data_IF_728555911549
#
_entry.id   IF_728555911549
#
_cell.length_a   1.000
_cell.length_b   1.000
_cell.length_c   1.000
_cell.angle_alpha   90.00
_cell.angle_beta   90.00
_cell.angle_gamma   90.00
#
_symmetry.space_group_name_H-M   'P 1'
#
loop_
_entity.id
_entity.type
_entity.pdbx_description
1 polymer ?
#
# COMPACT_ATOMS: atom_id res chain seq x y z
N UNK A 1 -20.92 -10.83 -17.98
CA UNK A 1 -20.02 -9.84 -16.78
C UNK A 1 -20.11 -9.73 -15.92
N UNK A 2 -20.24 -10.96 -14.55
CA UNK A 2 -20.85 -10.54 -13.05
C UNK A 2 -19.92 -9.42 -13.02
N UNK A 3 -20.18 -8.27 -12.66
CA UNK A 3 -19.13 -7.11 -12.31
C UNK A 3 -19.59 -6.88 -10.32
N UNK A 4 -18.70 -7.95 -10.05
CA UNK A 4 -18.06 -7.73 -8.42
C UNK A 4 -17.20 -6.69 -8.45
N UNK A 5 -18.21 -5.28 -8.51
CA UNK A 5 -17.32 -4.13 -8.64
C UNK A 5 -17.20 -3.64 -7.31
N UNK A 6 -16.20 -3.88 -6.73
CA UNK A 6 -15.54 -3.22 -5.52
C UNK A 6 -16.34 -2.00 -4.99
N UNK A 7 -17.01 -1.87 -4.12
CA UNK A 7 -17.34 -0.24 -4.20
C UNK A 7 -17.91 -0.37 -2.59
N UNK A 8 -16.49 0.43 -1.91
CA UNK A 8 -17.30 0.50 -0.25
C UNK A 8 -17.76 1.38 0.01
N UNK A 9 -18.39 1.43 1.27
CA UNK A 9 -19.55 2.61 1.24
C UNK A 9 -19.19 4.13 1.19
N UNK A 10 -17.90 4.61 1.60
CA UNK A 10 -17.51 5.94 1.43
C UNK A 10 -16.86 6.16 -0.17
N UNK A 11 -17.18 5.27 -1.07
CA UNK A 11 -16.97 5.52 -2.79
C UNK A 11 -18.09 5.68 -2.95
N UNK A 12 -19.12 5.02 -2.27
CA UNK A 12 -20.55 5.23 -3.06
C UNK A 12 -21.49 6.46 -2.66
N UNK A 13 -21.08 7.48 -1.48
CA UNK A 13 -21.34 8.22 -1.04
C UNK A 13 -21.13 9.28 -1.64
N UNK A 14 -19.92 9.03 -2.64
CA UNK A 14 -19.14 9.97 -3.48
C UNK A 14 -19.66 10.03 -4.91
N UNK A 15 -19.86 8.56 -5.34
CA UNK A 15 -20.54 8.28 -6.44
C UNK A 15 -22.01 8.39 -6.80
N UNK A 16 -22.77 8.48 -5.50
CA UNK A 16 -24.34 9.09 -5.53
C UNK A 16 -24.38 10.19 -6.29
N UNK A 17 -23.60 11.30 -6.02
CA UNK A 17 -23.71 12.52 -6.80
C UNK A 17 -22.83 12.76 -7.37
N UNK A 18 -21.84 11.95 -8.27
CA UNK A 18 -21.14 12.25 -10.06
C UNK A 18 -20.55 13.23 -9.38
N UNK A 19 -19.84 13.32 -8.11
CA UNK A 19 -18.60 14.99 -8.20
C UNK A 19 -17.47 14.74 -8.43
N UNK A 20 -17.41 13.39 -8.67
CA UNK A 20 -15.82 13.13 -9.83
C UNK A 20 -14.73 13.59 -8.46
N UNK A 21 -13.95 13.82 -9.17
CA UNK A 21 -12.30 13.90 -8.40
C UNK A 21 -12.28 15.02 -7.12
N UNK A 22 -13.29 16.07 -7.78
CA UNK A 22 -13.52 17.57 -6.69
C UNK A 22 -14.42 17.33 -5.58
N UNK A 23 -15.90 16.44 -5.79
CA UNK A 23 -16.02 15.56 -4.63
C UNK A 23 -15.60 15.32 -3.63
N UNK A 24 -14.87 14.07 -3.86
CA UNK A 24 -13.70 13.52 -3.02
C UNK A 24 -12.90 14.86 -2.33
N UNK A 25 -12.49 15.23 -2.59
CA UNK A 25 -11.63 15.85 -1.96
C UNK A 25 -12.47 17.08 -1.20
N UNK A 26 -13.50 17.11 -1.43
CA UNK A 26 -14.52 17.87 -0.81
C UNK A 26 -15.37 17.48 0.27
N UNK A 27 -15.47 16.06 0.09
CA UNK A 27 -15.78 15.07 1.13
C UNK A 27 -14.55 14.99 2.17
N UNK A 28 -13.44 14.88 1.95
CA UNK A 28 -12.44 14.86 2.80
C UNK A 28 -11.87 16.03 3.42
N UNK A 29 -12.03 17.38 2.87
CA UNK A 29 -12.08 18.44 3.54
C UNK A 29 -12.80 18.76 4.87
N UNK A 30 -14.47 18.61 4.16
CA UNK A 30 -15.50 18.18 5.54
C UNK A 30 -15.35 17.10 6.32
N UNK A 31 -14.85 16.09 6.03
CA UNK A 31 -14.44 15.39 7.12
C UNK A 31 -13.83 16.09 8.30
N UNK A 32 -12.69 16.60 7.67
CA UNK A 32 -11.50 17.38 8.76
C UNK A 32 -12.25 18.39 9.31
N UNK A 33 -13.33 19.23 8.83
CA UNK A 33 -14.29 20.61 9.36
C UNK A 33 -15.29 20.35 10.22
N UNK A 34 -15.84 18.74 10.08
CA UNK A 34 -16.72 18.25 10.86
C UNK A 34 -16.09 18.25 12.62
N UNK A 35 -14.98 18.22 12.64
CA UNK A 35 -14.24 18.38 14.05
C UNK A 35 -13.89 19.88 13.97
N UNK A 36 -13.05 20.73 13.50
CA UNK A 36 -12.45 21.90 13.11
C UNK A 36 -13.12 22.88 13.92
N UNK A 37 -14.50 22.78 12.83
CA UNK A 37 -15.52 24.32 13.22
C UNK A 37 -15.91 24.03 14.56
N UNK A 38 -16.31 22.96 15.00
CA UNK A 38 -16.91 23.25 16.52
C UNK A 38 -16.19 23.28 17.60
N UNK A 39 -14.47 23.10 17.24
CA UNK A 39 -13.99 23.01 18.23
C UNK A 39 -13.41 24.44 18.30
N UNK A 40 -13.03 25.23 16.81
CA UNK A 40 -12.80 26.75 17.02
C UNK A 40 -13.57 27.45 17.34
N UNK A 41 -14.88 27.11 17.54
CA UNK A 41 -16.35 28.27 17.43
C UNK A 41 -16.00 27.83 19.31
N UNK A 42 -15.61 27.23 19.63
CA UNK A 42 -15.38 26.68 21.56
C UNK A 42 -14.07 27.42 21.72
N UNK A 43 -13.07 27.34 21.48
CA UNK A 43 -11.68 27.79 21.79
C UNK A 43 -10.90 28.97 20.66
N UNK A 44 -11.44 29.45 19.39
CA UNK A 44 -11.30 30.43 18.96
C UNK A 44 -9.54 30.20 18.66
N UNK A 45 -8.78 30.62 18.54
CA UNK A 45 -7.82 31.02 18.59
C UNK A 45 -6.49 30.14 19.02
N UNK A 46 -7.17 29.35 19.49
CA UNK A 46 -6.24 28.59 20.25
C UNK A 46 -6.21 26.89 19.74
N UNK A 47 -7.39 26.80 19.26
CA UNK A 47 -6.99 26.05 18.35
C UNK A 47 -6.07 26.08 17.45
N UNK A 48 -5.04 26.96 17.24
CA UNK A 48 -4.07 26.79 16.33
C UNK A 48 -2.78 26.77 17.27
N UNK A 49 -2.73 27.26 18.29
CA UNK A 49 -1.56 26.68 19.23
C UNK A 49 -1.46 25.38 19.48
N UNK A 50 -2.74 24.63 19.89
CA UNK A 50 -2.71 23.44 20.46
C UNK A 50 -2.71 22.19 19.25
N UNK A 51 -2.26 22.80 17.83
CA UNK A 51 -1.99 21.91 16.98
C UNK A 51 -3.44 21.32 16.29
N UNK A 52 -4.65 21.62 17.05
CA UNK A 52 -6.14 20.65 16.54
C UNK A 52 -5.79 21.11 15.10
N UNK A 53 -5.50 22.19 14.14
CA UNK A 53 -5.25 22.68 12.79
C UNK A 53 -5.40 21.30 12.15
N UNK A 54 -4.00 20.57 12.97
CA UNK A 54 -3.34 19.26 12.19
C UNK A 54 -4.31 18.20 12.30
N UNK A 55 -4.77 18.01 13.24
CA UNK A 55 -5.23 17.28 13.81
C UNK A 55 -7.09 16.95 12.83
N UNK A 56 -7.34 18.10 12.34
CA UNK A 56 -7.98 18.58 11.39
C UNK A 56 -7.95 17.77 9.85
N UNK A 57 -6.45 18.31 9.56
CA UNK A 57 -5.65 18.00 8.52
C UNK A 57 -5.45 16.79 8.45
N UNK A 58 -5.21 16.08 9.50
CA UNK A 58 -4.79 14.24 9.19
C UNK A 58 -6.16 13.45 9.16
N UNK A 59 -7.33 14.29 9.65
CA UNK A 59 -8.85 13.57 9.38
C UNK A 59 -9.12 13.80 7.86
N UNK A 60 -8.41 14.90 7.51
CA UNK A 60 -8.81 15.07 5.77
C UNK A 60 -7.78 14.62 4.72
N UNK A 61 -6.90 14.31 4.89
CA UNK A 61 -5.15 13.71 4.79
C UNK A 61 -6.05 12.29 4.54
N UNK A 62 -6.17 11.40 5.55
CA UNK A 62 -6.68 9.65 6.28
C UNK A 62 -8.19 9.49 4.80
N UNK A 63 -8.78 10.76 4.70
CA UNK A 63 -9.92 10.22 4.41
C UNK A 63 -9.29 10.67 2.54
N UNK A 64 -8.84 10.90 2.39
CA UNK A 64 -8.40 11.88 0.86
C UNK A 64 -7.54 10.55 0.39
N UNK A 65 -6.74 9.85 1.56
CA UNK A 65 -5.66 8.75 0.68
C UNK A 65 -6.73 7.55 0.91
N UNK A 66 -7.95 7.00 1.33
CA UNK A 66 -8.65 6.42 1.41
C UNK A 66 -9.24 6.30 0.17
N UNK A 67 -9.83 7.09 -0.83
CA UNK A 67 -10.32 7.62 -2.20
C UNK A 67 -9.19 7.38 -3.30
N UNK A 68 -7.96 7.47 -2.78
CA UNK A 68 -6.76 7.59 -3.83
C UNK A 68 -6.07 5.97 -3.67
N UNK A 69 -6.40 5.77 -2.73
CA UNK A 69 -5.64 3.84 -2.37
C UNK A 69 -6.77 3.25 -2.97
N UNK A 70 -8.08 3.75 -2.69
CA UNK A 70 -9.19 2.23 -3.74
C UNK A 70 -9.35 2.71 -4.96
N UNK A 71 -8.96 3.71 -5.86
CA UNK A 71 -8.86 3.93 -7.16
C UNK A 71 -7.87 3.29 -7.46
N UNK A 72 -6.72 3.33 -7.13
CA UNK A 72 -5.08 2.86 -7.14
C UNK A 72 -5.53 1.37 -7.02
N UNK A 73 -6.21 0.65 -6.06
CA UNK A 73 -6.54 -0.67 -5.72
C UNK A 73 -7.52 -1.34 -7.35
N UNK A 74 -8.61 -0.18 -7.85
CA UNK A 74 -9.09 -0.59 -8.51
C UNK A 74 -8.69 -0.70 -10.61
N UNK A 75 -7.34 0.34 -10.24
CA UNK A 75 -6.56 0.09 -11.35
C UNK A 75 -5.84 -1.19 -11.35
N UNK A 76 -5.87 -1.96 -10.79
CA UNK A 76 -5.20 -3.01 -10.54
C UNK A 76 -5.81 -4.24 -11.30
N UNK A 77 -7.28 -3.97 -11.46
CA UNK A 77 -8.12 -5.01 -11.64
C UNK A 77 -8.29 -5.81 -12.83
N UNK A 78 -8.64 -4.68 -14.31
CA UNK A 78 -8.19 -4.79 -15.16
C UNK A 78 -6.84 -5.60 -16.04
N UNK A 79 -5.90 -5.13 -15.17
CA UNK A 79 -4.37 -5.63 -15.30
C UNK A 79 -4.26 -7.22 -14.81
N UNK A 80 -5.06 -7.87 -13.62
CA UNK A 80 -5.12 -8.61 -12.80
C UNK A 80 -5.65 -9.60 -13.72
N UNK A 81 -7.09 -9.09 -14.03
CA UNK A 81 -7.69 -10.48 -15.24
C UNK A 81 -6.85 -10.67 -16.09
N UNK A 82 -5.65 -9.98 -17.07
CA UNK A 82 -5.27 -10.43 -18.22
C UNK A 82 -4.34 -11.26 -17.61
N UNK A 83 -3.50 -11.39 -16.66
CA UNK A 83 -2.97 -12.64 -15.84
C UNK A 83 -3.74 -13.98 -15.44
N UNK A 84 -4.68 -13.55 -15.04
CA UNK A 84 -5.50 -14.85 -14.18
C UNK A 84 -6.62 -15.45 -15.32
N UNK A 85 -6.94 -14.50 -16.47
CA UNK A 85 -7.77 -15.20 -17.20
C UNK A 85 -9.37 -14.67 -16.71
N UNK A 86 -9.97 -14.40 -17.61
CA UNK A 86 -11.68 -13.69 -17.28
C UNK A 86 -12.40 -14.87 -16.76
N UNK A 87 -12.13 -16.21 -16.69
CA UNK A 87 -12.64 -17.33 -16.31
C UNK A 87 -12.38 -17.12 -14.83
N UNK A 88 -11.48 -16.55 -14.34
CA UNK A 88 -10.70 -16.69 -13.08
C UNK A 88 -11.20 -15.25 -12.16
N UNK A 89 -11.66 -14.54 -12.25
CA UNK A 89 -11.28 -13.56 -11.33
C UNK A 89 -12.48 -13.01 -10.82
N UNK A 90 -13.04 -14.32 -10.11
CA UNK A 90 -13.48 -14.79 -8.98
C UNK A 90 -12.93 -14.84 -7.93
N UNK A 91 -11.31 -15.60 -8.64
CA UNK A 91 -10.36 -16.01 -7.71
C UNK A 91 -9.83 -15.35 -6.56
N UNK A 92 -9.39 -14.22 -6.92
CA UNK A 92 -9.26 -13.13 -6.47
C UNK A 92 -10.38 -11.69 -5.94
N UNK A 93 -11.47 -11.50 -6.72
CA UNK A 93 -12.44 -10.86 -5.88
C UNK A 93 -13.17 -11.17 -5.04
N UNK A 94 -13.35 -12.58 -5.11
CA UNK A 94 -14.38 -13.31 -3.87
C UNK A 94 -13.58 -12.64 -2.91
N UNK A 95 -12.22 -13.16 -1.92
CA UNK A 95 -11.93 -13.01 -1.13
C UNK A 95 -11.26 -11.59 -0.97
N UNK A 96 -11.30 -10.82 -2.16
CA UNK A 96 -10.90 -9.40 -1.57
C UNK A 96 -12.64 -8.82 -1.02
N UNK A 97 -13.49 -8.95 -1.77
CA UNK A 97 -14.95 -8.40 -1.49
C UNK A 97 -15.31 -8.94 -0.15
N UNK A 98 -15.17 -10.24 -0.16
CA UNK A 98 -15.53 -10.23 1.47
C UNK A 98 -14.47 -10.13 2.86
N UNK A 99 -13.41 -9.86 2.34
CA UNK A 99 -12.15 -9.21 3.65
C UNK A 99 -12.65 -7.75 3.80
N UNK A 100 -12.59 -7.04 2.10
CA UNK A 100 -13.23 -5.47 2.10
C UNK A 100 -14.25 -5.22 1.87
N UNK A 101 -15.30 -6.15 2.69
CA UNK A 101 -16.92 -5.54 2.93
C UNK A 101 -16.90 -4.93 3.63
N UNK A 102 -17.87 -3.71 3.61
CA UNK A 102 -18.56 -2.38 4.54
C UNK A 102 -18.78 -2.86 5.96
N UNK A 103 -19.23 -3.51 6.27
CA UNK A 103 -19.44 -4.30 7.40
C UNK A 103 -17.79 -4.12 8.16
N UNK A 104 -16.75 -4.76 7.57
CA UNK A 104 -15.41 -4.99 7.71
C UNK A 104 -14.77 -3.98 7.94
N UNK A 105 -15.17 -3.12 7.35
CA UNK A 105 -14.75 -1.61 6.92
C UNK A 105 -15.13 -0.86 8.39
N UNK A 106 -16.34 -0.74 8.41
CA UNK A 106 -16.99 -0.33 9.60
C UNK A 106 -16.88 -0.41 10.88
N UNK A 107 -16.26 -1.88 11.35
CA UNK A 107 -16.00 -2.45 12.46
C UNK A 107 -14.58 -2.02 12.49
N UNK A 108 -13.72 -1.98 11.73
CA UNK A 108 -12.20 -1.61 11.69
C UNK A 108 -12.43 -0.32 11.96
N UNK A 109 -12.28 0.53 11.23
CA UNK A 109 -12.72 2.11 11.75
C UNK A 109 -13.43 2.00 13.11
N UNK A 110 -14.70 1.18 13.89
CA UNK A 110 -15.11 1.41 14.98
C UNK A 110 -13.87 1.30 16.16
N UNK A 111 -13.78 0.26 16.00
CA UNK A 111 -12.00 -0.20 16.81
C UNK A 111 -10.71 0.63 16.97
N UNK A 112 -10.90 1.01 15.67
CA UNK A 112 -9.40 1.79 15.68
C UNK A 112 -10.20 3.51 15.74
N UNK A 113 -10.94 3.71 16.10
CA UNK A 113 -11.56 5.23 16.60
C UNK A 113 -11.33 4.97 17.59
N UNK A 114 -12.15 3.79 18.40
CA UNK A 114 -12.41 4.06 19.66
C UNK A 114 -10.75 3.70 20.68
N UNK A 115 -9.93 2.74 19.90
CA UNK A 115 -8.69 2.56 20.58
C UNK A 115 -8.02 4.22 20.47
N UNK A 116 -7.81 4.54 19.37
CA UNK A 116 -7.31 6.17 19.39
C UNK A 116 -7.84 6.93 20.25
N UNK A 117 -9.10 7.01 20.66
CA UNK A 117 -9.79 8.06 21.79
C UNK A 117 -9.20 7.27 22.56
N UNK A 118 -9.23 6.32 23.25
CA UNK A 118 -8.31 5.34 24.59
C UNK A 118 -6.76 5.95 24.61
N UNK A 119 -5.97 6.26 23.50
CA UNK A 119 -4.66 6.55 23.36
C UNK A 119 -4.84 8.29 23.63
N UNK A 120 -5.56 8.76 23.30
CA UNK A 120 -5.58 10.58 23.62
C UNK A 120 -6.18 10.26 25.14
N UNK A 121 -6.93 9.79 25.46
CA UNK A 121 -7.28 9.62 26.90
C UNK A 121 -5.87 9.40 27.72
N UNK A 122 -5.24 8.71 27.59
CA UNK A 122 -4.10 7.71 28.18
C UNK A 122 -3.00 8.96 28.30
N UNK A 123 -2.82 9.84 26.92
CA UNK A 123 -2.02 10.54 26.93
C UNK A 123 -2.43 12.36 28.16
N UNK A 124 -3.51 12.41 27.87
CA UNK A 124 -4.23 13.60 28.58
C UNK A 124 -4.56 14.76 27.63
N UNK A 125 -5.03 15.48 27.11
CA UNK A 125 -5.81 16.15 26.80
C UNK A 125 -5.25 17.94 27.21
N UNK A 126 -4.74 18.71 26.61
CA UNK A 126 -4.17 19.75 27.56
C UNK A 126 -5.75 20.77 27.22
N UNK A 127 -6.80 20.73 27.51
CA UNK A 127 -7.71 21.40 27.57
C UNK A 127 -8.35 21.44 29.03
N UNK A 128 -8.78 22.41 29.71
CA UNK A 128 -9.13 22.70 31.05
C UNK A 128 -10.91 22.86 30.62
N UNK A 129 -11.31 23.56 29.47
CA UNK A 129 -12.99 23.14 29.13
C UNK A 129 -12.93 22.09 28.81
N UNK A 130 -14.23 21.63 29.77
CA UNK A 130 -15.07 20.33 29.08
C UNK A 130 -15.70 19.87 27.98
N UNK A 131 -16.00 21.03 27.36
CA UNK A 131 -16.79 21.01 25.82
C UNK A 131 -15.58 21.18 24.92
N UNK A 132 -14.37 22.02 24.97
CA UNK A 132 -13.33 21.59 24.19
C UNK A 132 -12.97 19.91 24.43
N UNK A 133 -12.52 19.04 25.61
CA UNK A 133 -11.94 18.11 25.78
C UNK A 133 -13.18 16.75 24.86
N UNK A 134 -14.16 17.81 25.04
CA UNK A 134 -15.15 16.27 24.58
C UNK A 134 -15.48 16.68 23.06
N UNK A 135 -14.95 17.30 22.78
CA UNK A 135 -14.35 17.24 21.09
C UNK A 135 -13.31 17.30 20.12
N UNK A 136 -11.91 17.47 20.89
CA UNK A 136 -10.71 16.53 21.09
C UNK A 136 -11.09 15.18 21.20
N UNK A 137 -11.57 14.56 22.18
CA UNK A 137 -12.15 12.93 22.16
C UNK A 137 -12.87 12.62 20.65
N UNK A 138 -13.57 13.21 20.39
CA UNK A 138 -14.57 13.10 19.29
C UNK A 138 -13.45 13.40 18.01
N UNK A 139 -12.13 13.97 17.84
CA UNK A 139 -11.19 14.43 16.80
C UNK A 139 -10.60 13.31 16.56
N UNK A 140 -10.35 12.40 17.72
CA UNK A 140 -8.96 11.54 18.00
C UNK A 140 -10.00 10.10 17.77
N UNK A 141 -11.53 10.10 17.61
CA UNK A 141 -12.45 8.89 17.63
C UNK A 141 -12.22 8.88 15.48
N UNK A 142 -12.08 10.17 14.98
CA UNK A 142 -12.53 10.76 13.56
C UNK A 142 -11.41 10.46 13.27
N UNK A 143 -10.28 10.53 13.41
CA UNK A 143 -8.94 10.68 13.07
C UNK A 143 -8.71 8.82 13.26
N UNK A 144 -8.95 8.06 14.46
CA UNK A 144 -8.76 6.65 14.17
C UNK A 144 -9.17 5.73 13.29
N UNK A 145 -10.93 6.66 12.96
CA UNK A 145 -11.87 5.77 11.95
C UNK A 145 -11.33 5.94 10.73
N UNK A 146 -10.76 7.14 10.59
CA UNK A 146 -10.45 6.95 9.07
C UNK A 146 -8.97 6.42 8.98
N UNK A 147 -8.44 6.62 9.76
CA UNK A 147 -6.97 5.91 9.96
C UNK A 147 -7.06 4.18 10.07
N UNK A 148 -7.92 3.85 10.11
CA UNK A 148 -8.47 2.32 10.68
C UNK A 148 -8.80 1.58 9.71
N UNK A 149 -9.66 2.59 8.19
CA UNK A 149 -10.05 1.67 7.72
C UNK A 149 -8.97 1.70 6.12
N UNK A 150 -7.88 2.48 6.04
CA UNK A 150 -6.80 2.11 5.09
C UNK A 150 -5.79 1.48 5.62
N UNK A 151 -5.82 0.88 7.49
CA UNK A 151 -4.47 -0.09 7.85
C UNK A 151 -5.94 -1.73 7.85
N UNK A 152 -6.97 -1.10 8.03
CA UNK A 152 -7.20 -2.52 7.56
C UNK A 152 -7.36 -2.96 6.01
N UNK A 153 -7.35 -1.78 5.16
CA UNK A 153 -7.22 -1.87 3.96
C UNK A 153 -6.37 -2.80 3.48
N UNK A 154 -5.05 -2.38 3.93
CA UNK A 154 -3.65 -2.92 3.75
C UNK A 154 -3.69 -4.47 3.66
N UNK A 155 -4.64 -5.50 4.59
CA UNK A 155 -4.91 -7.14 4.84
C UNK A 155 -5.71 -7.18 3.77
N UNK A 156 -6.56 -6.53 3.08
CA UNK A 156 -7.41 -6.90 2.19
C UNK A 156 -6.32 -6.79 1.10
N UNK A 157 -5.37 -5.49 0.57
CA UNK A 157 -4.56 -6.02 -0.44
C UNK A 157 -3.71 -7.14 -0.34
N UNK A 158 -3.15 -7.82 1.03
CA UNK A 158 -2.35 -9.00 1.15
C UNK A 158 -3.23 -10.64 0.68
N UNK A 159 -4.45 -10.11 1.07
CA UNK A 159 -5.13 -11.27 0.42
C UNK A 159 -5.43 -11.25 -0.81
N UNK A 160 -5.63 -10.41 -1.67
CA UNK A 160 -6.01 -10.04 -2.86
C UNK A 160 -4.51 -10.09 -3.69
N UNK A 161 -3.04 -9.84 -3.26
CA UNK A 161 -2.46 -10.18 -3.97
C UNK A 161 -1.76 -11.58 -3.77
N UNK A 162 -1.93 -12.05 -2.04
CA UNK A 162 -1.78 -13.70 -2.02
C UNK A 162 -2.84 -14.73 -2.99
N UNK A 163 -4.38 -14.49 -3.24
CA UNK A 163 -4.86 -14.96 -3.95
C UNK A 163 -4.62 -14.54 -5.70
N UNK A 164 -4.83 -13.52 -6.22
CA UNK A 164 -3.86 -13.06 -7.73
C UNK A 164 -2.80 -14.36 -7.79
N UNK A 165 -1.34 -14.07 -6.82
CA UNK A 165 -0.38 -14.76 -7.61
C UNK A 165 -0.16 -16.80 -6.98
N UNK A 166 -1.77 -17.24 -6.24
CA UNK A 166 -2.29 -18.42 -6.80
C UNK A 166 -2.96 -18.82 -8.18
N UNK A 167 -3.18 -18.17 -8.59
CA UNK A 167 -4.73 -17.42 -10.01
C UNK A 167 -3.81 -17.39 -10.49
N UNK A 168 -3.00 -16.83 -10.58
CA UNK A 168 -2.01 -15.98 -12.12
C UNK A 168 -1.23 -17.39 -12.96
N UNK A 169 -1.69 -17.20 -13.91
CA UNK A 169 -1.27 -18.13 -15.00
C UNK A 169 0.03 -18.06 -15.38
N UNK A 170 1.29 -18.86 -15.61
CA UNK A 170 2.68 -18.78 -15.17
C UNK A 170 2.73 -18.60 -16.94
N UNK A 171 1.97 -18.76 -18.08
CA UNK A 171 2.17 -18.84 -19.87
C UNK A 171 2.32 -17.28 -19.91
N UNK A 172 1.42 -16.52 -19.15
CA UNK A 172 0.54 -14.91 -19.20
C UNK A 172 2.44 -14.74 -18.64
N UNK A 173 3.02 -14.54 -17.97
CA UNK A 173 4.35 -14.20 -17.89
C UNK A 173 5.30 -14.07 -18.47
N UNK A 174 5.61 -12.87 -18.94
CA UNK A 174 6.43 -12.44 -20.09
C UNK A 174 8.24 -12.05 -19.85
N UNK A 175 8.94 -12.72 -19.71
CA UNK A 175 10.25 -12.53 -19.53
C UNK A 175 11.23 -11.40 -20.38
N UNK A 176 10.56 -11.22 -21.59
CA UNK A 176 10.63 -10.32 -22.70
C UNK A 176 9.99 -9.30 -22.65
N UNK A 177 9.02 -9.21 -21.68
CA UNK A 177 8.18 -7.92 -20.95
C UNK A 177 9.19 -6.06 -21.26
N UNK A 178 8.96 -5.18 -21.72
CA UNK A 178 9.58 -3.71 -21.65
C UNK A 178 10.14 -3.66 -19.85
N UNK A 179 9.29 -3.99 -18.95
CA UNK A 179 9.33 -4.00 -17.87
C UNK A 179 10.69 -4.65 -17.17
N UNK A 180 10.74 -5.70 -17.79
CA UNK A 180 11.96 -7.38 -17.10
C UNK A 180 11.26 -7.64 -15.89
N UNK A 181 9.98 -7.69 -16.02
CA UNK A 181 9.12 -8.20 -14.59
C UNK A 181 8.21 -8.77 -14.80
N UNK A 182 8.26 -9.79 -15.98
CA UNK A 182 7.05 -10.24 -16.01
C UNK A 182 5.72 -9.79 -16.50
N UNK A 183 6.06 -8.15 -16.86
CA UNK A 183 4.84 -7.69 -16.88
C UNK A 183 4.10 -7.27 -15.86
N UNK A 184 4.87 -7.75 -14.46
CA UNK A 184 4.30 -7.23 -12.82
C UNK A 184 4.45 -6.38 -12.21
N UNK A 185 5.16 -5.12 -13.37
CA UNK A 185 5.75 -4.11 -12.00
C UNK A 185 4.98 -3.09 -12.13
N UNK A 186 3.58 -2.96 -12.56
CA UNK A 186 2.18 -1.76 -12.24
C UNK A 186 1.94 -2.87 -10.90
N UNK A 187 2.29 -4.08 -10.39
CA UNK A 187 1.68 -4.23 -8.73
C UNK A 187 2.68 -3.72 -7.67
N UNK A 188 3.81 -3.95 -7.88
CA UNK A 188 5.00 -3.05 -7.20
C UNK A 188 4.71 -1.67 -7.28
N UNK A 189 4.47 -0.74 -8.52
CA UNK A 189 4.23 0.67 -8.52
C UNK A 189 3.04 0.79 -7.53
N UNK A 190 1.84 -0.19 -7.40
CA UNK A 190 1.12 0.34 -6.75
C UNK A 190 1.39 0.06 -5.07
N UNK A 191 1.81 -1.18 -4.84
CA UNK A 191 2.54 -1.16 -3.64
C UNK A 191 3.44 0.02 -2.83
N UNK A 192 4.25 0.66 -3.78
CA UNK A 192 4.80 1.83 -3.54
C UNK A 192 3.82 2.87 -3.09
N UNK A 193 2.98 2.91 -4.12
CA UNK A 193 2.06 4.20 -3.75
C UNK A 193 1.44 4.04 -2.24
N UNK A 194 0.97 2.72 -1.97
CA UNK A 194 0.00 2.57 -0.58
C UNK A 194 1.15 2.67 0.38
N UNK A 195 2.45 2.41 0.06
CA UNK A 195 3.60 2.40 1.30
C UNK A 195 3.49 4.54 1.80
N UNK A 196 3.93 4.75 0.45
CA UNK A 196 3.82 6.34 0.44
C UNK A 196 2.78 7.20 1.24
N UNK A 197 2.24 6.69 0.82
CA UNK A 197 0.81 7.31 2.03
C UNK A 197 0.64 7.11 3.44
N UNK A 198 0.61 6.16 3.43
CA UNK A 198 0.87 5.08 4.82
C UNK A 198 2.27 6.02 5.68
N UNK A 199 3.27 6.33 5.10
CA UNK A 199 4.31 7.07 5.51
C UNK A 199 4.24 8.13 5.92
N UNK A 200 3.09 9.04 4.74
CA UNK A 200 3.27 10.31 4.88
C UNK A 200 2.02 10.73 5.70
N UNK A 201 1.11 10.25 6.12
CA UNK A 201 0.45 10.02 7.67
C UNK A 201 0.81 9.50 8.96
N UNK A 202 1.88 8.91 8.53
CA UNK A 202 2.66 8.13 9.68
C UNK A 202 3.22 9.41 10.46
N UNK A 203 3.60 10.36 9.51
CA UNK A 203 4.84 11.68 9.59
C UNK A 203 3.68 12.61 10.04
N UNK A 204 2.54 12.94 9.78
CA UNK A 204 1.29 13.73 10.03
C UNK A 204 1.45 13.18 11.63
N UNK A 205 0.60 12.09 12.04
CA UNK A 205 0.51 11.71 13.32
C UNK A 205 1.56 11.99 14.30
N UNK A 206 3.14 11.32 13.82
CA UNK A 206 3.84 11.90 14.63
C UNK A 206 4.34 12.95 15.09
N UNK A 207 4.06 13.91 13.89
CA UNK A 207 3.98 14.91 14.39
C UNK A 207 3.52 15.87 14.91
N UNK A 208 2.30 15.79 15.20
CA UNK A 208 0.96 15.78 16.02
C UNK A 208 1.06 15.40 17.29
N UNK A 209 1.55 14.10 17.37
CA UNK A 209 1.89 13.51 18.57
C UNK A 209 2.75 14.21 19.28
N UNK A 210 4.06 14.55 18.62
CA UNK A 210 5.16 15.01 19.16
C UNK A 210 5.01 16.64 19.74
N UNK A 211 4.09 17.40 19.04
CA UNK A 211 4.09 18.91 19.80
C UNK A 211 3.14 19.32 20.33
N UNK A 212 1.81 18.30 20.36
CA UNK A 212 0.85 18.99 21.51
C UNK A 212 1.33 18.15 22.80
N UNK A 213 1.07 19.34 23.80
CA UNK A 213 1.20 19.12 25.01
C UNK A 213 0.43 18.62 26.12
N UNK A 214 1.05 17.20 25.77
CA UNK A 214 -0.36 16.06 26.30
C UNK A 214 0.06 16.36 27.62
N UNK A 215 -0.77 16.25 28.77
CA UNK A 215 -1.08 16.39 30.41
C UNK A 215 -0.21 15.28 30.87
N UNK A 216 -0.14 13.90 30.38
CA UNK A 216 0.51 13.23 30.98
C UNK A 216 1.99 12.89 30.44
N UNK A 217 2.43 13.49 29.53
CA UNK A 217 3.40 13.03 28.65
C UNK A 217 4.54 13.22 29.12
N UNK A 218 4.81 13.76 30.57
CA UNK A 218 5.78 13.49 31.61
C UNK A 218 6.15 11.99 32.29
N UNK A 219 5.08 11.23 31.98
CA UNK A 219 5.29 10.29 32.72
C UNK A 219 5.72 8.97 31.79
N UNK A 220 7.16 8.20 32.48
CA UNK A 220 7.77 7.34 31.17
C UNK A 220 6.91 5.88 31.10
N UNK A 221 5.54 5.79 31.39
CA UNK A 221 4.74 4.65 30.70
C UNK A 221 4.02 5.16 29.33
N UNK A 222 3.68 6.41 29.50
CA UNK A 222 2.94 7.32 28.56
C UNK A 222 3.88 7.35 27.97
N UNK A 223 4.83 7.83 27.40
CA UNK A 223 6.18 8.45 26.76
C UNK A 223 6.18 7.02 25.95
N UNK A 224 6.17 6.03 26.46
CA UNK A 224 6.41 4.15 26.04
C UNK A 224 5.10 3.97 25.20
N UNK A 225 4.28 4.46 25.66
CA UNK A 225 2.69 4.51 23.99
C UNK A 225 2.67 5.64 23.36
N UNK A 226 3.56 6.57 23.50
CA UNK A 226 3.44 7.41 22.66
C UNK A 226 4.32 6.84 21.32
N UNK A 227 5.30 6.56 22.04
CA UNK A 227 6.50 5.79 20.74
C UNK A 227 5.87 4.66 20.46
N UNK A 228 5.18 3.80 20.92
CA UNK A 228 4.65 2.25 20.28
C UNK A 228 3.84 3.31 19.42
N UNK A 229 2.78 4.16 19.42
CA UNK A 229 2.03 4.75 18.53
C UNK A 229 2.29 5.25 17.62
N UNK A 230 3.23 5.90 17.52
CA UNK A 230 3.76 6.50 16.82
C UNK A 230 4.63 5.48 15.51
N UNK A 231 5.18 4.37 16.28
CA UNK A 231 6.11 3.63 15.29
C UNK A 231 4.87 2.64 14.66
N UNK A 232 3.74 2.58 15.12
CA UNK A 232 2.42 1.58 14.18
C UNK A 232 2.69 2.08 13.05
N UNK A 233 2.03 3.19 12.44
CA UNK A 233 2.09 3.73 10.85
C UNK A 233 3.18 3.31 9.79
N UNK A 234 4.54 3.45 10.37
CA UNK A 234 5.61 3.05 9.74
C UNK A 234 5.71 1.78 9.27
N UNK A 235 5.75 1.01 10.87
CA UNK A 235 5.81 -0.67 10.47
C UNK A 235 4.13 -1.02 9.40
N UNK A 236 2.98 -0.25 9.06
CA UNK A 236 1.83 -0.39 8.42
C UNK A 236 3.04 -0.17 6.94
N UNK A 237 3.53 0.94 6.99
CA UNK A 237 4.17 1.57 5.51
C UNK A 237 4.91 -0.10 5.08
N UNK A 238 6.05 -0.40 5.69
CA UNK A 238 6.75 -1.81 5.72
C UNK A 238 6.08 -2.83 5.00
N UNK A 239 4.85 -3.27 5.97
CA UNK A 239 4.15 -4.20 5.76
C UNK A 239 3.35 -4.27 4.27
N UNK A 240 2.63 -3.28 3.91
CA UNK A 240 1.94 -2.90 2.99
C UNK A 240 3.09 -3.32 1.53
N UNK A 241 4.05 -2.71 1.37
CA UNK A 241 5.07 -2.89 0.70
C UNK A 241 6.11 -4.62 0.55
N UNK A 242 6.20 -4.84 1.56
CA UNK A 242 7.23 -5.87 1.21
C UNK A 242 6.36 -7.57 1.51
N UNK A 243 5.45 -7.39 2.21
CA UNK A 243 4.84 -8.81 2.78
C UNK A 243 4.16 -9.25 1.07
N UNK A 244 3.67 -8.09 0.11
CA UNK A 244 2.79 -8.85 -0.88
C UNK A 244 4.22 -8.87 -2.14
N UNK A 245 4.92 -7.87 -2.01
CA UNK A 245 6.53 -8.11 -2.91
C UNK A 245 7.28 -9.45 -2.80
N UNK A 246 7.28 -9.76 -1.41
CA UNK A 246 7.70 -11.79 -1.33
C UNK A 246 7.27 -12.24 -2.11
N UNK A 247 5.84 -12.26 -1.91
CA UNK A 247 5.19 -13.38 -2.23
C UNK A 247 4.96 -12.98 -4.24
N UNK A 248 5.05 -12.21 -4.57
CA UNK A 248 5.37 -11.39 -6.32
C UNK A 248 6.71 -12.71 -6.43
N UNK A 249 7.72 -11.94 -5.67
CA UNK A 249 9.09 -12.39 -5.87
C UNK A 249 9.10 -13.77 -5.92
N UNK A 250 8.80 -14.55 -5.34
CA UNK A 250 8.95 -16.08 -5.26
C UNK A 250 7.96 -16.59 -6.09
N UNK A 251 6.68 -16.00 -6.69
CA UNK A 251 6.14 -16.40 -7.96
C UNK A 251 7.07 -16.04 -9.37
N UNK A 252 7.73 -14.86 -9.46
CA UNK A 252 8.59 -14.47 -10.66
C UNK A 252 10.24 -15.58 -10.51
N UNK A 253 10.53 -16.18 -9.25
CA UNK A 253 11.81 -16.80 -9.23
C UNK A 253 11.36 -18.09 -9.55
N UNK A 254 10.42 -18.82 -9.09
CA UNK A 254 9.99 -20.04 -9.81
C UNK A 254 9.57 -19.84 -11.25
N UNK A 255 8.80 -19.21 -12.21
CA UNK A 255 9.18 -19.09 -13.37
C UNK A 255 9.75 -18.63 -13.71
N UNK A 256 11.15 -17.81 -13.53
CA UNK A 256 12.78 -18.10 -13.99
C UNK A 256 13.54 -19.00 -13.87
N UNK A 257 13.29 -19.76 -12.80
CA UNK A 257 14.09 -21.01 -12.97
C UNK A 257 13.32 -21.85 -13.62
N UNK A 258 11.74 -22.14 -14.19
CA UNK A 258 10.94 -22.79 -14.57
C UNK A 258 11.60 -22.66 -16.65
N UNK A 259 11.80 -21.26 -16.68
CA UNK A 259 11.85 -20.62 -18.14
C UNK A 259 13.54 -21.35 -18.39
N UNK A 260 14.21 -21.38 -17.48
CA UNK A 260 16.09 -21.18 -17.46
C UNK A 260 16.01 -22.46 -17.73
N UNK A 261 15.39 -23.33 -16.66
CA UNK A 261 15.39 -25.61 -17.60
C UNK A 261 14.87 -25.67 -18.99
N UNK A 262 14.08 -25.14 -19.03
CA UNK A 262 13.37 -25.37 -20.47
C UNK A 262 14.06 -25.39 -21.31
N UNK A 263 14.52 -23.33 -21.52
CA UNK A 263 15.59 -23.62 -22.50
C UNK A 263 17.01 -24.08 -22.31
N UNK A 264 17.13 -24.58 -21.43
CA UNK A 264 18.54 -25.15 -21.53
C UNK A 264 18.37 -26.51 -21.70
N UNK A 265 17.30 -27.35 -21.36
CA UNK A 265 17.06 -28.84 -21.98
C UNK A 265 17.27 -29.09 -23.45
N UNK A 266 16.32 -27.62 -24.49
CA UNK A 266 16.23 -27.61 -25.64
C UNK A 266 17.74 -27.41 -26.04
N UNK A 267 18.58 -26.04 -25.43
CA UNK A 267 19.56 -25.76 -25.69
C UNK A 267 20.40 -27.43 -25.89
N UNK A 268 20.76 -28.29 -25.03
CA UNK A 268 21.54 -29.55 -24.98
C UNK A 268 20.79 -30.46 -25.67
N UNK A 269 19.18 -30.30 -26.27
CA UNK A 269 19.13 -31.32 -26.93
C UNK A 269 19.95 -30.85 -28.42
N UNK A 270 19.57 -29.41 -28.81
CA UNK A 270 20.10 -29.12 -30.04
C UNK A 270 21.65 -29.47 -30.25
N UNK A 271 22.54 -29.05 -29.18
CA UNK A 271 23.77 -29.17 -29.10
C UNK A 271 24.11 -31.08 -29.57
N UNK A 272 23.46 -31.61 -29.21
CA UNK A 272 23.09 -33.06 -29.45
C UNK A 272 23.43 -33.22 -30.67
N UNK A 273 22.28 -32.72 -31.23
CA UNK A 273 21.70 -33.01 -32.48
C UNK A 273 23.05 -32.19 -33.63
N UNK A 274 23.62 -31.16 -33.59
CA UNK A 274 24.42 -30.72 -34.06
C UNK A 274 26.31 -31.46 -33.68
N UNK A 275 26.27 -32.32 -32.51
CA UNK A 275 27.27 -32.81 -32.22
C UNK A 275 27.65 -34.56 -33.35
N UNK A 276 25.71 -35.05 -33.30
CA UNK A 276 25.60 -35.79 -34.47
C UNK A 276 26.34 -36.51 -36.05
N UNK A 277 26.92 -37.22 -36.53
CA UNK A 277 27.16 -37.88 -37.52
C UNK A 277 26.26 -37.78 -38.37
N UNK A 278 26.60 -37.37 -39.56
CA UNK A 278 25.53 -37.03 -41.48
C UNK A 278 24.86 -35.41 -41.35
N UNK A 279 24.88 -34.58 -40.61
CA UNK A 279 24.29 -33.52 -41.09
C UNK A 279 24.28 -33.02 -42.86
N UNK A 280 23.66 -32.46 -43.33
CA UNK A 280 23.67 -31.68 -44.28
C UNK A 280 24.01 -30.16 -44.32
N UNK A 281 24.89 -29.14 -44.77
CA UNK A 281 25.37 -28.44 -44.32
C UNK A 281 24.52 -27.41 -44.30
N UNK A 282 23.23 -27.47 -44.69
CA UNK A 282 22.43 -26.77 -44.77
C UNK A 282 21.06 -26.62 -43.46
N UNK A 283 21.08 -27.98 -42.58
CA UNK A 283 20.66 -28.08 -41.67
C UNK A 283 21.61 -27.88 -40.79
N UNK A 284 22.90 -27.89 -41.02
CA UNK A 284 23.81 -27.23 -39.76
C UNK A 284 23.79 -25.78 -38.98
N UNK A 285 23.67 -24.98 -40.44
CA UNK A 285 22.85 -23.55 -40.30
C UNK A 285 21.72 -23.24 -39.53
N UNK A 286 20.95 -24.04 -39.67
CA UNK A 286 19.26 -23.96 -38.97
C UNK A 286 19.51 -24.12 -37.82
N UNK A 287 20.37 -25.14 -37.36
CA UNK A 287 20.49 -25.74 -35.80
C UNK A 287 21.45 -24.78 -34.64
N UNK A 288 22.16 -24.09 -35.68
CA UNK A 288 23.21 -22.92 -35.33
C UNK A 288 22.49 -21.86 -34.74
N UNK A 289 21.56 -21.15 -35.63
CA UNK A 289 20.71 -19.96 -35.67
C UNK A 289 19.81 -20.28 -34.61
N UNK A 290 19.62 -21.43 -34.39
CA UNK A 290 18.22 -21.44 -33.64
C UNK A 290 18.76 -21.79 -31.80
N UNK A 291 19.81 -22.76 -32.00
CA UNK A 291 20.93 -22.23 -30.73
C UNK A 291 21.08 -21.03 -30.49
N UNK A 292 21.59 -20.29 -31.05
CA UNK A 292 22.04 -18.85 -31.43
C UNK A 292 20.90 -17.72 -30.22
N UNK A 293 19.60 -17.91 -31.03
CA UNK A 293 18.22 -17.52 -30.54
C UNK A 293 18.03 -17.87 -29.06
N UNK A 294 18.58 -19.04 -29.23
CA UNK A 294 18.11 -19.96 -28.06
C UNK A 294 18.74 -18.68 -26.20
N UNK A 295 19.97 -19.13 -26.86
CA UNK A 295 21.16 -18.69 -25.95
C UNK A 295 20.27 -17.08 -25.71
N UNK A 296 20.21 -16.36 -27.11
CA UNK A 296 19.86 -14.93 -26.82
C UNK A 296 18.56 -15.12 -25.60
N UNK A 297 17.47 -15.80 -25.68
CA UNK A 297 16.43 -15.79 -24.77
C UNK A 297 17.15 -15.95 -23.48
N UNK A 298 17.90 -17.08 -23.15
CA UNK A 298 18.19 -17.55 -22.01
C UNK A 298 19.31 -16.11 -21.18
N UNK A 299 19.86 -15.41 -21.98
CA UNK A 299 20.40 -14.07 -21.29
C UNK A 299 19.00 -13.30 -21.08
N UNK A 300 17.85 -13.54 -21.25
CA UNK A 300 16.87 -11.98 -21.77
C UNK A 300 16.34 -13.00 -20.40
N UNK A 301 16.03 -13.98 -19.37
CA UNK A 301 15.52 -14.45 -18.54
C UNK A 301 16.60 -14.46 -17.36
N UNK A 302 17.53 -14.40 -18.09
CA UNK A 302 18.54 -14.36 -16.92
C UNK A 302 18.47 -12.41 -16.22
N UNK A 303 18.51 -11.63 -17.23
CA UNK A 303 18.50 -10.17 -17.20
C UNK A 303 16.95 -10.08 -16.59
N UNK A 304 15.72 -10.75 -16.59
CA UNK A 304 14.06 -10.94 -15.45
C UNK A 304 15.06 -10.53 -13.85
N UNK A 305 13.97 -8.83 -13.78
CA UNK A 305 14.01 -8.77 -12.35
C UNK A 305 13.00 -9.54 -11.41
N UNK A 306 12.94 -10.01 -10.98
CA UNK A 306 12.29 -10.89 -9.73
C UNK A 306 11.80 -9.73 -8.46
N UNK A 307 12.23 -8.60 -8.28
CA UNK A 307 11.65 -7.90 -7.59
C UNK A 307 10.74 -6.98 -8.49
N UNK A 308 9.40 -6.75 -8.22
CA UNK A 308 8.45 -5.63 -8.46
C UNK A 308 8.43 -4.39 -8.35
N UNK A 309 9.98 -4.19 -8.05
CA UNK A 309 10.01 -2.67 -8.31
C UNK A 309 11.12 -2.40 -8.93
N UNK A 310 10.78 -0.98 -9.63
CA UNK A 310 11.84 -0.56 -10.82
C UNK A 310 13.06 0.24 -9.71
N UNK A 311 14.39 0.20 -10.57
CA UNK A 311 15.07 1.52 -9.30
C UNK A 311 13.98 2.62 -8.86
N UNK A 312 13.64 3.35 -10.18
CA UNK A 312 12.81 4.76 -9.35
C UNK A 312 11.77 4.58 -8.57
N UNK A 313 11.07 3.25 -8.01
CA UNK A 313 10.19 3.03 -6.96
C UNK A 313 11.42 2.30 -5.94
N UNK A 314 12.13 1.87 -5.96
CA UNK A 314 13.10 2.08 -4.69
C UNK A 314 14.19 3.10 -4.55
N UNK A 315 14.07 4.03 -4.86
CA UNK A 315 14.37 5.35 -4.98
C UNK A 315 13.23 6.12 -4.45
N UNK A 316 12.38 6.42 -5.07
CA UNK A 316 11.22 7.19 -4.31
C UNK A 316 10.57 6.51 -2.86
N UNK A 317 10.62 5.28 -2.74
CA UNK A 317 10.81 4.75 -0.96
C UNK A 317 11.35 5.13 -0.01
N UNK A 318 12.94 4.68 -0.63
CA UNK A 318 14.03 4.90 0.18
C UNK A 318 14.68 6.27 0.61
N UNK A 319 13.83 7.11 -0.67
CA UNK A 319 14.11 8.77 -0.17
C UNK A 319 13.15 9.03 0.69
N UNK A 320 11.92 8.59 0.22
CA UNK A 320 10.67 8.93 1.67
C UNK A 320 11.16 8.42 2.79
N UNK A 321 11.59 7.47 2.91
CA UNK A 321 11.44 6.43 4.57
C UNK A 321 13.27 7.36 4.81
N UNK A 322 14.06 7.38 4.20
CA UNK A 322 14.77 7.94 4.76
C UNK A 322 14.63 9.58 5.00
N UNK A 323 14.40 10.16 4.52
CA UNK A 323 13.45 11.61 4.71
C UNK A 323 12.72 11.86 6.20
N UNK A 324 12.15 10.58 6.29
CA UNK A 324 11.22 10.68 7.41
C UNK A 324 12.07 9.68 8.70
N UNK A 325 13.06 9.18 8.77
CA UNK A 325 13.28 8.81 9.49
C UNK A 325 14.42 10.08 10.10
N UNK A 326 14.79 10.69 9.14
CA UNK A 326 15.67 12.24 9.75
C UNK A 326 14.81 13.12 10.32
N UNK A 327 13.90 13.31 10.12
CA UNK A 327 12.68 13.97 10.62
C UNK A 327 12.21 13.49 11.58
N UNK A 328 12.24 12.02 11.85
CA UNK A 328 12.11 11.51 13.21
C UNK A 328 12.69 11.23 14.01
N UNK A 329 14.82 11.37 13.59
CA UNK A 329 15.59 11.79 14.63
C UNK A 329 15.62 13.16 14.64
N UNK A 330 15.51 14.12 14.66
CA UNK A 330 15.73 15.62 14.72
C UNK A 330 14.25 15.69 15.50
N UNK A 331 13.48 15.29 15.45
CA UNK A 331 12.18 15.45 16.45
C UNK A 331 12.37 14.42 17.40
N UNK A 332 13.02 13.29 17.80
CA UNK A 332 13.96 12.97 18.70
C UNK A 332 14.77 13.43 20.01
N UNK A 333 15.30 13.72 19.15
CA UNK A 333 16.72 14.92 19.89
C UNK A 333 15.88 16.07 20.28
N UNK A 334 15.00 16.23 19.93
CA UNK A 334 14.02 18.14 21.10
C UNK A 334 13.50 17.54 21.98
N UNK A 335 12.88 15.79 21.93
CA UNK A 335 12.56 15.77 23.45
C UNK A 335 13.66 15.24 24.37
N UNK A 336 14.49 14.60 23.89
CA UNK A 336 15.53 13.92 25.12
C UNK A 336 16.56 15.60 25.33
N UNK A 337 16.60 16.64 24.97
CA UNK A 337 17.15 17.35 25.47
C UNK A 337 16.51 18.61 26.37
#
# INVERSE_FOLDING_TARGET
MAQIKFNPFYERLADRYDWGAAGKVALSLAAGAVFFLPYFIVTGSEAFGDWSWLLAGLISCACGFLFFATATLRSLFPRWEVFTGADRVELFMGPLSETLSDRRFLIAGLCTGGLNMLMGFCFGVPSADPAATMLLYCGFFLAGFFCGLPAYGIWGVLVAVKAFTRAAKKDHLDYTAPDRCGGMAFIGEALVKFSVLTLFEGCLIATYILNVSWTNGGDDWVQLLMWGWIVVPFLFSLLVLLSPAAKLNQMLLDYRHSQERELQDRCTALRRQIDGAGIEDGQMDKLHNEYAYLSQRREDVFRMRTWPFGSGATTSFVGTFIANLVLASELAEKLVG
#
